data_IF_972120516078
#
_entry.id   IF_972120516078
#
_cell.length_a   1.000
_cell.length_b   1.000
_cell.length_c   1.000
_cell.angle_alpha   90.00
_cell.angle_beta   90.00
_cell.angle_gamma   90.00
#
_symmetry.space_group_name_H-M   'P 1'
#
loop_
_entity.id
_entity.type
_entity.pdbx_description
1 polymer ?
#
# COMPACT_ATOMS: atom_id res chain seq x y z
N UNK A 1 -56.08 2.34 3.84
CA UNK A 1 -55.37 0.98 3.76
C UNK A 1 -55.24 0.28 2.00
N UNK A 2 -56.13 1.36 1.37
CA UNK A 2 -55.79 1.04 -0.25
C UNK A 2 -55.06 1.29 -0.92
N UNK A 3 -54.42 2.49 -0.69
CA UNK A 3 -52.95 3.11 -1.01
C UNK A 3 -51.79 2.25 -0.69
N UNK A 4 -51.64 1.75 0.76
CA UNK A 4 -50.56 0.57 0.78
C UNK A 4 -50.21 -0.68 -0.17
N UNK A 5 -51.39 -0.86 -0.28
CA UNK A 5 -51.79 -2.08 -1.11
C UNK A 5 -50.83 -1.82 -2.35
N UNK A 6 -51.26 -0.70 -3.47
CA UNK A 6 -51.27 -0.44 -4.29
C UNK A 6 -49.72 -0.17 -4.83
N UNK A 7 -49.20 0.14 -3.74
CA UNK A 7 -47.16 0.28 -3.66
C UNK A 7 -46.70 -0.62 -3.04
N UNK A 8 -47.36 -1.50 -2.46
CA UNK A 8 -46.86 -3.05 -2.47
C UNK A 8 -46.92 -3.62 -3.66
N UNK A 9 -47.62 -3.85 -4.18
CA UNK A 9 -47.87 -4.66 -5.63
C UNK A 9 -46.87 -4.04 -6.98
N UNK A 10 -46.82 -2.70 -6.71
CA UNK A 10 -45.87 -2.12 -8.01
C UNK A 10 -44.82 -2.10 -7.74
N UNK A 11 -44.14 -2.31 -6.29
CA UNK A 11 -42.70 -2.70 -6.07
C UNK A 11 -42.08 -4.11 -6.39
N UNK A 12 -43.33 -4.92 -5.65
CA UNK A 12 -43.87 -6.53 -6.90
C UNK A 12 -43.39 -6.82 -8.05
N UNK A 13 -44.13 -6.17 -8.62
CA UNK A 13 -44.02 -6.16 -10.02
C UNK A 13 -42.39 -5.66 -10.84
N UNK A 14 -42.48 -4.39 -9.85
CA UNK A 14 -40.81 -4.37 -10.61
C UNK A 14 -40.08 -5.29 -9.69
N UNK A 15 -40.02 -5.57 -8.86
CA UNK A 15 -39.28 -6.34 -8.45
C UNK A 15 -38.63 -7.54 -9.05
N UNK A 16 -40.10 -8.10 -9.13
CA UNK A 16 -40.39 -9.49 -10.49
C UNK A 16 -39.84 -9.37 -11.71
N UNK A 17 -40.06 -7.92 -12.10
CA UNK A 17 -39.46 -7.58 -13.53
C UNK A 17 -38.00 -7.57 -13.44
N UNK A 18 -36.90 -6.59 -12.75
CA UNK A 18 -36.27 -6.91 -12.25
C UNK A 18 -35.26 -8.19 -12.51
N UNK A 19 -35.74 -9.04 -11.65
CA UNK A 19 -35.25 -10.25 -11.09
C UNK A 19 -35.43 -11.40 -12.43
N UNK A 20 -36.04 -11.50 -13.58
CA UNK A 20 -36.50 -11.98 -14.73
C UNK A 20 -36.14 -11.92 -15.49
N UNK A 21 -35.80 -10.12 -15.81
CA UNK A 21 -35.37 -9.61 -17.30
C UNK A 21 -34.21 -9.19 -17.43
N UNK A 22 -33.40 -8.46 -15.82
CA UNK A 22 -32.26 -7.65 -15.80
C UNK A 22 -31.18 -8.40 -15.41
N UNK A 23 -31.75 -9.27 -14.48
CA UNK A 23 -30.43 -9.98 -13.34
C UNK A 23 -29.96 -11.52 -14.11
N UNK A 24 -30.70 -11.69 -15.04
CA UNK A 24 -30.05 -12.64 -16.09
C UNK A 24 -29.15 -12.55 -17.25
N UNK A 25 -29.54 -11.21 -17.47
CA UNK A 25 -28.62 -10.68 -18.99
C UNK A 25 -27.56 -9.89 -18.03
N UNK A 26 -27.57 -9.30 -16.43
CA UNK A 26 -26.10 -8.77 -15.34
C UNK A 26 -25.46 -10.73 -15.70
N UNK A 27 -24.61 -10.60 -17.52
CA UNK A 27 -23.21 -11.39 -17.05
C UNK A 27 -22.33 -10.92 -15.98
N UNK A 28 -22.15 -11.97 -15.15
CA UNK A 28 -21.21 -11.42 -13.93
C UNK A 28 -20.03 -11.22 -14.34
N UNK A 29 -19.91 -9.89 -15.10
CA UNK A 29 -17.72 -9.94 -15.40
C UNK A 29 -17.73 -10.08 -14.29
N UNK A 30 -16.94 -10.74 -13.61
CA UNK A 30 -16.29 -11.12 -12.38
C UNK A 30 -15.06 -10.67 -12.97
N UNK A 31 -14.04 -9.56 -12.05
CA UNK A 31 -13.13 -9.18 -11.85
C UNK A 31 -12.09 -9.91 -13.07
N UNK A 32 -11.63 -9.72 -13.96
CA UNK A 32 -10.94 -10.37 -14.97
C UNK A 32 -11.74 -10.45 -16.04
N UNK A 33 -11.93 -10.06 -17.14
CA UNK A 33 -12.62 -10.58 -18.37
C UNK A 33 -11.75 -11.64 -19.07
N UNK A 34 -12.58 -12.55 -18.76
CA UNK A 34 -12.36 -14.19 -19.73
C UNK A 34 -13.05 -15.00 -19.20
N UNK A 35 -13.50 -15.53 -19.73
CA UNK A 35 -14.74 -17.27 -19.78
C UNK A 35 -14.12 -17.66 -18.31
N UNK A 36 -15.12 -18.00 -17.23
CA UNK A 36 -14.29 -18.59 -15.95
C UNK A 36 -14.10 -19.68 -16.27
N UNK A 37 -12.99 -20.27 -16.38
CA UNK A 37 -11.78 -21.16 -16.33
C UNK A 37 -12.47 -22.35 -15.25
N UNK A 38 -13.11 -22.89 -15.53
CA UNK A 38 -13.38 -24.47 -14.48
C UNK A 38 -13.11 -25.45 -15.29
N UNK A 39 -13.56 -26.50 -14.12
CA UNK A 39 -13.05 -28.02 -15.02
C UNK A 39 -11.30 -27.70 -15.31
N UNK A 40 -11.36 -28.59 -16.76
CA UNK A 40 -10.29 -28.87 -16.93
C UNK A 40 -8.99 -27.34 -17.19
N UNK A 41 -9.83 -26.34 -17.27
CA UNK A 41 -8.89 -25.18 -17.84
C UNK A 41 -8.28 -24.62 -16.89
N UNK A 42 -9.18 -25.09 -14.86
CA UNK A 42 -8.73 -24.60 -14.13
C UNK A 42 -7.77 -25.28 -13.46
N UNK A 43 -7.53 -26.78 -13.66
CA UNK A 43 -6.59 -27.54 -13.04
C UNK A 43 -5.33 -27.24 -13.71
N UNK A 44 -5.62 -27.16 -14.88
CA UNK A 44 -4.20 -26.72 -15.93
C UNK A 44 -3.70 -25.05 -15.67
N UNK A 45 -4.70 -24.63 -15.22
CA UNK A 45 -3.77 -22.93 -14.67
C UNK A 45 -3.30 -23.28 -13.44
N UNK A 46 -4.07 -23.88 -12.81
CA UNK A 46 -3.27 -24.49 -11.23
C UNK A 46 -2.00 -25.20 -11.25
N UNK A 47 -2.01 -25.83 -12.33
CA UNK A 47 -0.74 -26.80 -12.63
C UNK A 47 0.11 -25.57 -12.72
N UNK A 48 0.10 -24.83 -13.80
CA UNK A 48 1.46 -24.01 -14.24
C UNK A 48 1.83 -22.82 -13.55
N UNK A 49 0.58 -22.45 -12.80
CA UNK A 49 0.81 -21.36 -12.16
C UNK A 49 0.62 -21.33 -10.58
N UNK A 50 0.21 -22.62 -9.62
CA UNK A 50 -0.05 -22.96 -8.44
C UNK A 50 -1.74 -22.16 -8.27
N UNK A 51 -1.63 -22.88 -6.82
CA UNK A 51 -3.01 -21.87 -6.46
C UNK A 51 -3.18 -20.11 -6.32
N UNK A 52 -4.15 -20.18 -6.20
CA UNK A 52 -4.11 -18.67 -5.42
C UNK A 52 -3.64 -18.42 -4.29
N UNK A 53 -3.11 -19.05 -3.38
CA UNK A 53 -2.70 -19.22 -2.25
C UNK A 53 -1.13 -19.23 -2.12
N UNK A 54 -0.59 -20.07 -2.88
CA UNK A 54 0.25 -20.10 -3.27
C UNK A 54 1.24 -19.30 -3.93
N UNK A 55 0.49 -18.12 -5.11
CA UNK A 55 0.86 -17.38 -5.62
C UNK A 55 1.02 -15.90 -4.38
N UNK A 56 -0.09 -15.97 -3.52
CA UNK A 56 -0.21 -14.77 -2.58
C UNK A 56 0.93 -15.02 -1.60
N UNK A 57 1.55 -16.54 -1.44
CA UNK A 57 2.35 -16.85 -0.22
C UNK A 57 3.61 -16.45 -0.93
N UNK A 58 4.44 -16.94 -2.13
CA UNK A 58 5.69 -16.43 -2.94
C UNK A 58 5.42 -14.97 -2.75
N UNK A 59 4.69 -14.28 -3.05
CA UNK A 59 4.43 -12.58 -3.32
C UNK A 59 4.83 -11.64 -1.72
N UNK A 60 4.50 -12.89 -0.92
CA UNK A 60 4.58 -12.68 0.72
C UNK A 60 6.20 -12.70 1.09
N UNK A 61 6.56 -14.01 0.39
CA UNK A 61 8.11 -14.34 0.56
C UNK A 61 8.82 -13.75 -0.21
N UNK A 62 8.30 -12.69 -1.33
CA UNK A 62 9.66 -11.86 -1.92
C UNK A 62 9.49 -10.91 -1.08
N UNK A 63 8.42 -10.47 -1.05
CA UNK A 63 8.73 -8.92 -0.18
C UNK A 63 9.09 -9.12 1.24
N UNK A 64 8.74 -10.18 2.33
CA UNK A 64 9.21 -10.21 3.13
C UNK A 64 11.19 -10.71 2.85
N UNK A 65 11.49 -10.90 1.30
CA UNK A 65 13.03 -10.81 1.27
C UNK A 65 13.51 -9.51 1.17
N UNK A 66 12.49 -8.74 0.28
CA UNK A 66 13.29 -7.20 0.67
C UNK A 66 14.01 -6.71 1.78
N UNK A 67 15.13 -6.08 2.03
CA UNK A 67 15.62 -5.75 3.53
C UNK A 67 15.04 -4.24 3.64
N UNK A 68 14.52 -3.83 2.70
CA UNK A 68 13.61 -2.70 2.73
C UNK A 68 12.51 -2.57 2.94
N UNK A 69 11.85 -3.75 2.44
CA UNK A 69 10.33 -3.93 2.66
C UNK A 69 9.39 -2.53 4.11
N UNK A 70 9.89 -3.08 4.86
CA UNK A 70 8.96 -2.52 6.10
C UNK A 70 9.45 -0.90 6.27
N UNK A 71 10.80 -0.69 6.03
CA UNK A 71 11.13 0.94 5.52
C UNK A 71 10.49 1.74 4.04
N UNK A 72 10.15 0.67 3.40
CA UNK A 72 9.46 1.60 2.47
C UNK A 72 8.09 1.97 2.71
N UNK A 73 7.57 1.52 3.03
CA UNK A 73 6.20 1.97 4.02
C UNK A 73 6.37 3.11 4.66
N UNK A 74 7.44 3.15 5.70
CA UNK A 74 8.01 4.04 6.72
C UNK A 74 8.34 5.68 6.05
N UNK A 75 9.27 5.16 4.81
CA UNK A 75 9.62 6.32 3.76
C UNK A 75 8.45 6.77 3.01
N UNK A 76 7.09 6.93 3.40
CA UNK A 76 5.90 7.53 2.72
C UNK A 76 5.88 9.01 3.66
N UNK A 77 6.33 8.42 4.85
CA UNK A 77 6.00 9.67 5.49
C UNK A 77 7.04 10.81 5.51
N UNK A 78 8.68 10.60 5.74
CA UNK A 78 9.86 10.95 5.05
C UNK A 78 9.37 11.84 3.94
N UNK A 79 8.97 11.38 3.06
CA UNK A 79 9.19 11.43 1.25
C UNK A 79 7.80 12.88 1.39
N UNK A 80 6.74 12.71 2.32
CA UNK A 80 5.71 13.94 2.10
C UNK A 80 6.38 15.68 2.25
N UNK A 81 7.64 15.32 2.93
CA UNK A 81 8.46 16.89 3.19
C UNK A 81 10.11 16.65 2.13
N UNK A 82 10.68 15.77 2.34
CA UNK A 82 12.03 15.27 1.55
C UNK A 82 11.58 14.93 -0.12
N UNK A 83 11.04 14.78 -0.48
CA UNK A 83 10.74 14.38 -1.89
C UNK A 83 10.61 12.60 -1.90
N UNK A 84 9.41 11.91 -2.85
CA UNK A 84 9.85 10.92 -3.13
C UNK A 84 11.19 9.99 -3.46
N UNK A 85 11.82 10.78 -3.79
CA UNK A 85 13.43 10.19 -4.38
C UNK A 85 14.18 11.00 -3.31
N UNK A 86 13.77 11.31 -1.75
CA UNK A 86 14.98 12.18 -1.36
C UNK A 86 15.46 13.53 -1.81
N UNK A 87 15.08 14.06 -2.71
CA UNK A 87 15.49 15.19 -3.47
C UNK A 87 15.76 16.54 -3.18
N UNK A 88 14.60 16.65 -1.37
CA UNK A 88 14.34 17.52 -0.66
C UNK A 88 13.01 18.74 -1.53
N UNK A 89 12.92 19.45 -0.70
CA UNK A 89 11.58 20.53 -1.24
C UNK A 89 11.82 21.34 0.10
N UNK A 90 11.80 22.88 -1.20
CA UNK A 90 12.17 24.02 -0.19
C UNK A 90 12.82 24.42 0.98
N UNK A 91 12.48 24.37 1.61
CA UNK A 91 13.02 24.27 3.69
C UNK A 91 13.78 23.08 3.95
N UNK A 92 13.17 21.74 3.23
CA UNK A 92 13.42 20.55 3.69
C UNK A 92 14.73 19.93 2.90
N UNK A 93 16.05 19.41 3.81
CA UNK A 93 16.87 19.08 2.81
C UNK A 93 16.81 17.85 1.62
N UNK A 94 17.73 17.99 1.25
CA UNK A 94 17.75 16.65 0.10
C UNK A 94 18.65 15.85 1.07
N UNK A 95 17.88 14.27 0.77
CA UNK A 95 18.94 13.37 1.81
C UNK A 95 19.30 12.29 0.50
N UNK A 96 18.66 12.28 -0.84
CA UNK A 96 19.54 11.24 -1.77
C UNK A 96 20.94 11.92 -1.93
N UNK A 97 21.78 10.59 -2.35
CA UNK A 97 22.97 11.05 -2.08
C UNK A 97 23.92 11.02 -0.95
N UNK A 98 23.11 10.82 0.28
CA UNK A 98 23.79 10.67 1.50
C UNK A 98 24.42 9.94 2.28
N UNK A 99 25.34 9.77 3.01
CA UNK A 99 25.75 8.44 3.59
C UNK A 99 25.05 7.75 4.60
N UNK A 100 24.84 6.56 4.61
CA UNK A 100 24.13 6.09 5.48
C UNK A 100 24.46 6.25 6.92
N UNK A 101 25.85 6.57 7.50
CA UNK A 101 26.32 7.14 8.94
C UNK A 101 26.06 8.42 9.34
N UNK A 102 26.07 9.54 7.85
CA UNK A 102 25.40 10.84 8.17
C UNK A 102 23.73 10.92 8.78
N UNK A 103 23.23 9.91 7.81
CA UNK A 103 21.54 9.93 8.17
C UNK A 103 21.23 9.35 9.67
N UNK A 104 21.79 7.81 10.01
CA UNK A 104 21.61 7.56 11.27
C UNK A 104 22.07 8.72 12.40
N UNK A 105 23.46 9.46 12.18
CA UNK A 105 24.24 10.35 12.95
C UNK A 105 22.67 11.41 13.68
N UNK A 106 22.43 11.93 12.27
CA UNK A 106 21.40 12.88 12.23
C UNK A 106 20.20 12.57 12.63
N UNK A 107 19.18 11.73 12.15
CA UNK A 107 18.04 10.83 12.83
C UNK A 107 18.20 10.54 14.71
N UNK A 108 20.08 10.44 15.14
CA UNK A 108 19.77 9.64 16.03
C UNK A 108 20.10 11.45 17.10
N UNK A 109 20.57 12.05 16.85
CA UNK A 109 20.84 13.86 17.23
C UNK A 109 19.19 14.07 17.15
N UNK A 110 18.48 14.08 16.16
CA UNK A 110 16.62 14.27 16.49
C UNK A 110 15.89 13.70 17.45
N UNK A 111 16.40 12.31 17.55
CA UNK A 111 15.76 11.12 18.77
C UNK A 111 16.30 12.05 19.88
N UNK A 112 17.14 12.01 20.34
CA UNK A 112 17.43 12.95 21.15
C UNK A 112 17.11 14.03 22.30
N UNK A 113 16.85 14.98 21.04
CA UNK A 113 15.92 15.87 20.89
C UNK A 113 17.02 17.55 20.32
N UNK A 114 18.15 16.70 19.80
CA UNK A 114 19.48 17.54 19.75
C UNK A 114 19.40 18.47 18.51
N UNK A 115 19.90 19.67 18.78
CA UNK A 115 19.76 21.01 17.77
C UNK A 115 20.42 20.74 16.60
N UNK A 116 19.65 20.92 14.93
CA UNK A 116 21.21 20.64 14.00
C UNK A 116 20.63 22.13 13.23
N UNK A 117 19.27 22.51 13.22
CA UNK A 117 19.13 23.55 12.67
C UNK A 117 17.55 24.19 12.84
N UNK A 118 17.16 25.01 12.42
CA UNK A 118 16.07 26.24 12.58
C UNK A 118 14.78 25.23 12.92
N UNK A 119 14.38 24.18 11.85
CA UNK A 119 13.48 23.28 11.89
C UNK A 119 13.56 21.85 12.57
N UNK A 120 14.74 21.71 13.56
CA UNK A 120 15.13 20.48 14.54
C UNK A 120 13.90 20.28 14.78
N UNK A 121 12.77 21.02 15.49
CA UNK A 121 11.79 20.45 16.05
C UNK A 121 10.83 19.62 15.57
N UNK A 122 10.77 19.76 14.08
CA UNK A 122 9.56 19.19 13.00
C UNK A 122 10.77 17.11 13.43
N UNK A 123 11.54 17.29 12.87
CA UNK A 123 12.50 16.02 13.16
C UNK A 123 12.53 15.28 14.36
N UNK A 124 11.77 16.23 15.48
CA UNK A 124 12.08 15.47 16.51
C UNK A 124 10.90 14.50 16.66
N UNK A 125 9.70 14.89 16.40
CA UNK A 125 8.46 14.16 16.30
C UNK A 125 8.26 13.16 15.48
N UNK A 126 9.65 12.94 14.56
CA UNK A 126 9.78 12.61 13.10
C UNK A 126 10.72 10.92 14.36
N UNK A 127 11.83 11.34 14.26
CA UNK A 127 12.75 10.74 14.56
C UNK A 127 12.61 9.35 15.99
N UNK A 128 11.99 10.64 17.26
CA UNK A 128 11.23 10.14 18.44
C UNK A 128 10.45 8.72 17.93
N UNK A 129 9.72 8.66 17.33
CA UNK A 129 8.49 7.19 16.88
C UNK A 129 9.54 6.33 16.65
N UNK A 130 10.62 6.49 16.31
CA UNK A 130 11.70 5.18 15.19
C UNK A 130 12.37 4.52 16.50
N UNK A 131 12.89 3.07 16.37
CA UNK A 131 13.59 2.36 16.77
C UNK A 131 14.62 2.69 16.04
N UNK A 132 15.85 1.92 16.55
CA UNK A 132 17.11 2.13 16.15
C UNK A 132 17.31 1.69 15.57
N UNK A 133 16.90 0.27 15.10
CA UNK A 133 17.02 -0.73 13.92
C UNK A 133 16.37 -0.31 12.76
N UNK A 134 15.08 0.58 13.06
CA UNK A 134 14.93 1.63 12.10
C UNK A 134 15.66 2.46 11.48
N UNK A 135 16.42 3.54 12.34
CA UNK A 135 17.43 4.15 12.15
C UNK A 135 18.51 3.91 11.48
N UNK A 136 18.86 2.86 11.46
CA UNK A 136 20.24 1.90 10.65
C UNK A 136 19.48 1.40 9.33
N UNK A 137 18.23 0.81 9.52
CA UNK A 137 17.51 0.65 8.29
C UNK A 137 17.48 2.05 7.02
N UNK A 138 16.89 3.07 8.07
CA UNK A 138 16.49 4.06 7.21
C UNK A 138 17.79 4.70 6.47
N UNK A 139 19.01 4.57 7.24
CA UNK A 139 20.23 5.34 7.05
C UNK A 139 20.41 4.34 5.92
N UNK A 140 20.78 2.91 5.58
CA UNK A 140 20.97 2.16 4.11
C UNK A 140 20.25 2.20 3.48
N UNK A 141 19.13 1.82 3.33
CA UNK A 141 17.81 2.32 2.58
C UNK A 141 18.02 3.66 1.64
N UNK A 142 18.15 4.92 2.58
CA UNK A 142 18.96 6.45 1.62
C UNK A 142 19.77 6.05 0.98
N UNK A 143 20.51 5.67 1.17
CA UNK A 143 22.50 5.28 0.62
C UNK A 143 22.20 4.78 -0.14
N UNK A 144 21.17 3.42 -0.38
CA UNK A 144 21.43 2.42 -1.45
C UNK A 144 20.35 2.71 -3.15
N UNK A 145 19.56 3.62 -2.71
CA UNK A 145 18.40 3.42 -3.30
C UNK A 145 17.75 4.96 -3.70
N UNK A 146 18.14 6.10 -2.33
CA UNK A 146 18.44 7.32 -3.16
C UNK A 146 19.54 8.05 -3.66
N UNK A 147 19.57 7.94 -4.91
CA UNK A 147 20.39 8.45 -5.43
C UNK A 147 20.72 10.12 -6.06
#
# INVERSE_FOLDING_TARGET
MKELGMTLVGCMVIFTFFTLKIYPDLEYSGYGGGSSCTGECYEEYVRINGTTVDILRAKQELANADEFSSIRSLWSGCAACHGQEGQGMAVFPALAGKSSEYIIDRLTTYKNRGQVGAMSSTMWAQAGMLSEQEIETIGKFIQQELK
#
